data_IF_280249286340
#
_entry.id   IF_280249286340
#
_cell.length_a   1.000
_cell.length_b   1.000
_cell.length_c   1.000
_cell.angle_alpha   90.00
_cell.angle_beta   90.00
_cell.angle_gamma   90.00
#
_symmetry.space_group_name_H-M   'P 1'
#
loop_
_entity.id
_entity.type
_entity.pdbx_description
1 polymer ?
#
# COMPACT_ATOMS: atom_id res chain seq x y z
N UNK A 1 30.33 14.91 -18.60
CA UNK A 1 31.25 15.14 -16.58
C UNK A 1 29.77 15.79 -16.09
N UNK A 2 29.25 16.94 -16.80
CA UNK A 2 27.96 17.75 -16.07
C UNK A 2 26.87 17.02 -15.82
N UNK A 3 26.46 16.11 -16.55
CA UNK A 3 25.14 14.94 -15.84
C UNK A 3 25.64 14.13 -14.78
N UNK A 4 26.81 13.82 -14.95
CA UNK A 4 27.18 12.61 -13.67
C UNK A 4 27.37 13.39 -12.38
N UNK A 5 27.53 14.66 -12.85
CA UNK A 5 28.07 15.54 -10.84
C UNK A 5 26.42 15.97 -10.69
N UNK A 6 25.59 16.22 -11.42
CA UNK A 6 24.48 16.83 -11.28
C UNK A 6 23.65 15.47 -10.45
N UNK A 7 23.77 14.01 -11.35
CA UNK A 7 23.11 13.24 -10.87
C UNK A 7 23.42 12.98 -9.18
N UNK A 8 24.68 12.96 -9.08
CA UNK A 8 25.27 12.14 -8.03
C UNK A 8 24.68 13.28 -6.66
N UNK A 9 24.23 14.23 -7.15
CA UNK A 9 23.91 15.64 -6.16
C UNK A 9 22.33 15.28 -5.60
N UNK A 10 21.78 14.84 -7.23
CA UNK A 10 20.34 15.08 -7.04
C UNK A 10 20.20 13.29 -5.86
N UNK A 11 20.74 12.43 -6.12
CA UNK A 11 21.42 11.06 -4.96
C UNK A 11 21.62 11.72 -3.97
N UNK A 12 22.48 12.57 -3.91
CA UNK A 12 23.05 12.74 -2.42
C UNK A 12 21.59 13.48 -1.08
N UNK A 13 21.28 13.89 -2.22
CA UNK A 13 20.07 15.30 -1.91
C UNK A 13 18.56 14.23 -1.68
N UNK A 14 18.22 12.86 -1.94
CA UNK A 14 17.51 12.16 -1.90
C UNK A 14 17.41 11.35 -0.84
N UNK A 15 19.19 10.75 -0.55
CA UNK A 15 19.40 9.90 0.67
C UNK A 15 19.26 11.02 1.88
N UNK A 16 19.73 12.17 1.74
CA UNK A 16 19.83 13.16 2.51
C UNK A 16 18.34 13.08 3.55
N UNK A 17 17.03 13.26 2.42
CA UNK A 17 15.71 13.23 2.59
C UNK A 17 15.23 11.85 3.71
N UNK A 18 16.10 10.60 3.11
CA UNK A 18 15.20 9.31 3.44
C UNK A 18 16.04 8.78 4.90
N UNK A 19 17.11 9.62 4.58
CA UNK A 19 18.12 9.68 6.25
C UNK A 19 17.36 10.63 7.19
N UNK A 20 16.92 11.27 6.97
CA UNK A 20 15.56 12.14 8.03
C UNK A 20 14.41 11.71 7.28
N UNK A 21 14.09 11.00 6.96
CA UNK A 21 12.63 10.85 7.35
C UNK A 21 11.65 10.27 8.21
N UNK A 22 12.83 9.79 9.33
CA UNK A 22 12.20 9.45 11.26
C UNK A 22 11.04 10.59 11.32
N UNK A 23 9.98 10.14 11.27
CA UNK A 23 8.81 11.09 12.03
C UNK A 23 7.93 11.88 10.62
N UNK A 24 8.47 11.61 9.47
CA UNK A 24 7.62 12.17 8.10
C UNK A 24 6.82 11.01 7.78
N UNK A 25 5.77 11.85 6.78
CA UNK A 25 4.59 10.89 6.17
C UNK A 25 5.47 10.43 5.09
N UNK A 26 4.72 9.19 4.15
CA UNK A 26 5.28 9.34 2.72
C UNK A 26 5.29 10.60 1.77
N UNK A 27 4.33 11.08 2.00
CA UNK A 27 3.46 12.13 1.35
C UNK A 27 4.89 13.39 1.52
N UNK A 28 5.33 13.46 2.62
CA UNK A 28 6.14 14.83 2.86
C UNK A 28 7.45 13.98 1.99
N UNK A 29 7.51 12.91 2.25
CA UNK A 29 9.26 12.32 1.12
C UNK A 29 9.32 12.50 0.32
N UNK A 30 7.78 11.89 -0.36
CA UNK A 30 7.65 12.86 -1.67
C UNK A 30 7.31 13.92 -2.10
N UNK A 31 7.11 14.92 -1.16
CA UNK A 31 6.96 16.31 -1.92
C UNK A 31 8.07 16.53 -2.10
N UNK A 32 9.39 16.22 -0.66
CA UNK A 32 10.47 17.05 -0.99
C UNK A 32 11.46 15.71 -1.82
N UNK A 33 10.99 14.85 -2.04
CA UNK A 33 11.97 14.39 -3.56
C UNK A 33 11.38 14.89 -4.50
N UNK A 34 9.80 15.16 -4.99
CA UNK A 34 9.44 16.15 -6.03
C UNK A 34 10.48 17.29 -5.67
N UNK A 35 10.29 18.17 -5.14
CA UNK A 35 10.73 19.62 -4.96
C UNK A 35 12.16 19.02 -5.70
N UNK A 36 12.90 18.27 -5.73
CA UNK A 36 14.27 17.92 -6.46
C UNK A 36 14.06 18.70 -8.00
N UNK A 37 13.20 18.76 -8.16
CA UNK A 37 13.33 19.95 -9.32
C UNK A 37 13.50 19.84 -10.90
N UNK A 38 14.06 18.12 -11.09
CA UNK A 38 14.45 17.66 -12.18
C UNK A 38 14.75 16.18 -12.70
N UNK A 39 13.49 15.97 -12.02
CA UNK A 39 13.07 14.15 -12.08
C UNK A 39 11.65 13.94 -13.27
N UNK A 40 11.78 14.03 -14.48
CA UNK A 40 10.86 13.61 -15.60
C UNK A 40 11.35 12.10 -14.99
N UNK A 41 10.35 11.14 -15.43
CA UNK A 41 10.24 10.03 -15.37
C UNK A 41 11.68 9.03 -16.05
N UNK A 42 11.75 9.72 -17.22
CA UNK A 42 13.05 9.39 -17.83
C UNK A 42 14.09 10.00 -17.47
N UNK A 43 14.67 10.64 -16.54
CA UNK A 43 15.61 11.04 -16.02
C UNK A 43 15.68 10.05 -14.72
N UNK A 44 15.03 9.30 -13.95
CA UNK A 44 15.04 8.87 -13.33
C UNK A 44 15.41 7.20 -13.42
N UNK A 45 15.32 6.58 -14.56
CA UNK A 45 15.46 5.36 -14.90
C UNK A 45 17.01 5.02 -14.82
N UNK A 46 17.74 5.48 -14.53
CA UNK A 46 19.43 5.56 -14.63
C UNK A 46 19.86 5.50 -12.92
N UNK A 47 18.72 6.14 -12.33
CA UNK A 47 18.88 5.82 -10.67
C UNK A 47 18.49 4.52 -10.27
N UNK A 48 17.05 4.96 -10.51
CA UNK A 48 16.56 3.23 -9.93
C UNK A 48 17.57 1.83 -10.62
N UNK A 49 17.88 1.71 -11.82
CA UNK A 49 19.21 1.00 -12.41
C UNK A 49 20.09 0.99 -11.55
N UNK A 50 20.80 2.03 -11.09
CA UNK A 50 21.73 1.88 -9.90
C UNK A 50 21.72 1.40 -8.50
N UNK A 51 20.68 1.92 -8.21
CA UNK A 51 19.58 0.89 -6.84
C UNK A 51 19.75 -0.45 -6.86
N UNK A 52 19.10 -0.99 -8.10
CA UNK A 52 18.68 -2.02 -8.64
C UNK A 52 19.98 -2.94 -8.36
N UNK A 53 21.15 -1.81 -9.28
CA UNK A 53 22.67 -3.14 -9.22
C UNK A 53 23.24 -3.07 -7.74
N UNK A 54 22.58 -1.69 -7.37
CA UNK A 54 23.09 -1.68 -5.44
C UNK A 54 22.51 -2.82 -4.74
N UNK A 55 21.14 -3.31 -4.78
CA UNK A 55 20.58 -4.53 -4.49
C UNK A 55 21.13 -5.90 -4.38
N UNK A 56 21.64 -6.03 -6.19
CA UNK A 56 21.97 -6.98 -6.74
C UNK A 56 23.55 -7.31 -6.00
N UNK A 57 23.89 -6.25 -5.97
CA UNK A 57 25.70 -6.29 -4.88
C UNK A 57 25.32 -6.86 -3.39
N UNK A 58 24.54 -6.22 -2.93
CA UNK A 58 24.29 -6.57 -1.56
C UNK A 58 24.17 -8.04 -1.25
N UNK A 59 23.01 -8.75 -2.10
CA UNK A 59 22.69 -9.73 -2.56
C UNK A 59 23.48 -10.82 -2.29
N UNK A 60 24.64 -10.83 -3.97
CA UNK A 60 26.00 -11.41 -4.15
C UNK A 60 26.90 -11.51 -2.42
N UNK A 61 26.97 -10.46 -1.99
CA UNK A 61 28.09 -10.39 -1.04
C UNK A 61 27.24 -11.13 0.37
N UNK A 62 25.83 -11.33 0.48
CA UNK A 62 25.17 -12.03 0.70
C UNK A 62 25.40 -13.41 0.95
N UNK A 63 25.16 -13.95 -0.16
CA UNK A 63 25.13 -15.23 -0.37
C UNK A 63 26.26 -15.82 -0.99
N UNK A 64 27.73 -15.69 -0.49
CA UNK A 64 29.09 -15.68 -0.66
C UNK A 64 29.58 -16.08 0.64
N UNK A 65 29.66 -17.50 0.31
CA UNK A 65 30.22 -18.18 1.79
C UNK A 65 31.54 -17.36 2.60
N UNK A 66 32.21 -16.83 1.97
CA UNK A 66 33.88 -16.15 2.08
C UNK A 66 33.69 -14.69 2.98
N UNK A 67 32.03 -14.21 2.82
CA UNK A 67 32.30 -13.33 3.29
C UNK A 67 32.27 -12.48 4.80
N UNK A 68 33.29 -11.94 5.42
CA UNK A 68 33.28 -11.91 6.46
C UNK A 68 32.28 -10.96 7.82
N UNK A 69 31.90 -11.50 8.77
CA UNK A 69 30.65 -10.75 9.42
C UNK A 69 30.62 -9.01 9.50
N UNK A 70 31.62 -7.88 9.40
CA UNK A 70 31.68 -7.00 9.26
C UNK A 70 30.97 -6.62 8.12
N UNK A 71 31.54 -7.53 6.85
CA UNK A 71 31.03 -7.13 5.44
C UNK A 71 29.43 -7.07 4.98
N UNK A 72 29.13 -8.37 5.71
CA UNK A 72 27.91 -8.98 6.09
C UNK A 72 27.23 -7.94 6.42
N UNK A 73 27.67 -7.33 7.50
CA UNK A 73 26.26 -6.33 8.25
C UNK A 73 26.53 -4.97 7.66
N UNK A 74 27.38 -4.83 6.88
CA UNK A 74 27.13 -3.82 5.90
C UNK A 74 26.26 -3.75 4.63
N UNK A 75 26.76 -4.97 4.03
CA UNK A 75 25.76 -5.23 3.06
C UNK A 75 24.18 -5.32 3.28
N UNK A 76 23.73 -5.72 4.59
CA UNK A 76 22.61 -6.05 5.19
C UNK A 76 22.08 -4.78 5.12
N UNK A 77 22.59 -3.77 5.72
CA UNK A 77 22.39 -2.16 5.89
C UNK A 77 22.17 -1.73 5.13
N UNK A 78 23.04 -1.71 3.62
CA UNK A 78 22.79 -1.45 2.19
C UNK A 78 21.28 -1.86 1.70
N UNK A 79 21.50 -2.94 1.91
CA UNK A 79 20.02 -3.83 1.34
C UNK A 79 18.89 -3.52 1.48
N UNK A 80 18.82 -2.58 3.12
CA UNK A 80 17.48 -2.64 3.39
C UNK A 80 17.33 -0.97 3.48
N UNK A 81 18.37 -0.32 3.45
CA UNK A 81 17.65 1.28 2.91
C UNK A 81 17.50 1.24 1.52
N UNK A 82 18.08 0.93 0.59
CA UNK A 82 17.72 0.49 -0.92
C UNK A 82 16.31 0.06 -1.02
N UNK A 83 16.16 -1.08 -0.74
CA UNK A 83 14.55 -1.31 -0.76
C UNK A 83 13.44 -1.00 -0.33
N UNK A 84 14.12 0.07 0.46
CA UNK A 84 13.32 1.15 1.66
C UNK A 84 12.77 2.26 0.68
N UNK A 85 14.14 2.34 0.00
CA UNK A 85 14.25 3.62 -0.81
C UNK A 85 13.15 3.53 -2.14
N UNK A 86 13.80 2.45 -2.44
CA UNK A 86 12.65 2.04 -3.98
C UNK A 86 11.25 2.24 -3.56
N UNK A 87 10.95 1.87 -2.67
CA UNK A 87 9.48 1.85 -2.07
C UNK A 87 8.73 2.89 -1.76
N UNK A 88 9.46 3.63 -1.70
CA UNK A 88 9.26 5.32 -1.30
C UNK A 88 9.41 6.00 -2.59
N UNK A 89 10.12 5.82 -3.43
CA UNK A 89 9.98 6.19 -5.29
C UNK A 89 8.97 5.48 -5.63
N UNK A 90 8.81 4.33 -5.51
CA UNK A 90 7.33 3.42 -6.30
C UNK A 90 5.82 4.48 -5.81
N UNK A 91 5.73 5.06 -4.55
CA UNK A 91 4.80 5.74 -4.55
C UNK A 91 4.97 7.45 -4.88
N UNK A 92 5.93 7.52 -5.31
CA UNK A 92 6.10 8.86 -6.33
C UNK A 92 6.06 8.27 -7.54
N UNK A 93 5.87 7.45 -8.05
CA UNK A 93 5.61 7.06 -9.69
C UNK A 93 7.28 6.94 -10.16
N UNK A 94 8.13 7.14 -9.27
CA UNK A 94 9.73 7.29 -10.27
C UNK A 94 10.03 5.68 -10.29
N UNK A 95 10.00 4.64 -9.99
CA UNK A 95 10.36 3.81 -9.98
C UNK A 95 8.44 2.51 -10.61
N UNK A 96 9.40 2.08 -12.05
CA UNK A 96 8.17 1.17 -12.30
C UNK A 96 8.24 0.31 -11.14
N UNK A 97 6.35 -0.53 -11.41
CA UNK A 97 5.54 -1.31 -10.71
C UNK A 97 7.02 -2.71 -11.38
N UNK A 98 7.52 -2.87 -12.41
CA UNK A 98 8.34 -4.11 -12.87
C UNK A 98 9.32 -4.27 -11.96
N UNK A 99 9.97 -2.88 -11.46
CA UNK A 99 11.00 -2.86 -10.25
C UNK A 99 10.92 -3.53 -9.06
N UNK A 100 9.98 -2.83 -8.72
CA UNK A 100 9.19 -3.81 -7.21
C UNK A 100 9.20 -5.32 -7.08
N UNK A 101 8.66 -5.78 -8.15
CA UNK A 101 8.18 -7.23 -8.68
C UNK A 101 9.85 -7.89 -8.73
N UNK A 102 10.58 -7.32 -9.17
CA UNK A 102 12.12 -7.54 -8.90
C UNK A 102 12.48 -7.80 -7.83
N UNK A 103 12.60 -6.88 -7.53
CA UNK A 103 13.00 -6.78 -6.10
C UNK A 103 12.39 -8.09 -4.88
N UNK A 104 11.13 -7.71 -4.94
CA UNK A 104 10.20 -8.93 -4.19
C UNK A 104 10.97 -10.42 -4.55
N UNK A 105 10.80 -10.91 -5.70
CA UNK A 105 11.38 -12.04 -6.59
C UNK A 105 12.79 -12.52 -5.86
N UNK A 106 13.88 -11.21 -5.98
CA UNK A 106 15.58 -11.58 -5.70
C UNK A 106 15.57 -11.34 -4.15
N UNK A 107 14.57 -10.99 -3.02
CA UNK A 107 14.18 -11.35 -1.71
C UNK A 107 14.17 -12.71 -2.02
N UNK A 108 13.03 -13.16 -2.90
CA UNK A 108 12.36 -14.29 -2.24
C UNK A 108 11.82 -15.08 -3.45
N UNK A 109 13.37 -15.75 -3.83
CA UNK A 109 13.64 -16.48 -5.12
C UNK A 109 12.79 -17.73 -5.19
N UNK A 110 12.06 -17.94 -6.62
CA UNK A 110 11.24 -18.95 -6.81
C UNK A 110 11.68 -20.03 -7.01
N UNK A 111 11.60 -21.38 -5.92
CA UNK A 111 11.99 -22.37 -5.42
C UNK A 111 12.02 -23.06 -4.37
N UNK A 112 12.71 -23.87 -3.80
CA UNK A 112 13.08 -24.77 -2.47
C UNK A 112 13.92 -24.04 -1.74
N UNK A 113 15.04 -22.75 -2.45
CA UNK A 113 15.73 -22.40 -1.89
C UNK A 113 15.34 -21.72 -0.11
N UNK A 114 15.11 -21.75 1.14
CA UNK A 114 14.84 -20.90 2.30
C UNK A 114 15.78 -19.81 2.09
N UNK A 115 15.13 -18.89 2.31
CA UNK A 115 15.51 -17.41 2.09
C UNK A 115 16.48 -17.01 3.52
N UNK A 116 17.27 -16.13 3.77
CA UNK A 116 17.54 -15.63 4.94
C UNK A 116 16.38 -15.11 5.80
N UNK A 117 16.95 -14.68 6.45
CA UNK A 117 15.46 -14.22 7.77
C UNK A 117 15.52 -12.59 7.39
N UNK A 118 16.64 -12.10 7.33
CA UNK A 118 17.17 -10.63 6.68
C UNK A 118 16.21 -10.23 5.52
N UNK A 119 16.19 -11.21 4.64
CA UNK A 119 15.89 -10.93 2.96
C UNK A 119 14.09 -10.94 3.22
N UNK A 120 13.91 -12.21 4.20
CA UNK A 120 12.30 -11.99 4.73
C UNK A 120 11.88 -10.49 5.59
N UNK A 121 12.72 -10.35 6.32
CA UNK A 121 12.49 -8.90 7.00
C UNK A 121 12.42 -7.32 5.93
N UNK A 122 13.35 -7.98 5.00
CA UNK A 122 13.59 -6.53 3.66
C UNK A 122 12.05 -6.94 3.14
N UNK A 123 11.35 -7.97 2.12
CA UNK A 123 10.44 -8.19 2.33
C UNK A 123 9.48 -7.24 2.80
N UNK A 124 9.39 -8.04 3.87
CA UNK A 124 7.89 -7.09 4.90
C UNK A 124 8.18 -5.37 4.84
N UNK A 125 9.47 -5.48 5.07
CA UNK A 125 9.77 -3.78 5.33
C UNK A 125 9.32 -2.46 3.46
N UNK A 126 9.77 -3.70 2.89
CA UNK A 126 9.29 -3.28 1.39
C UNK A 126 7.66 -3.00 1.31
N UNK A 127 7.00 -4.38 1.67
CA UNK A 127 5.65 -4.50 1.33
C UNK A 127 4.53 -3.81 2.17
N UNK A 128 5.17 -3.37 3.54
CA UNK A 128 4.97 -2.36 4.53
C UNK A 128 4.42 -0.82 3.83
N UNK A 129 5.46 -0.42 2.95
CA UNK A 129 5.56 0.70 2.61
C UNK A 129 4.43 0.99 1.18
N UNK A 130 4.90 -0.55 0.10
CA UNK A 130 4.46 -0.34 -1.24
C UNK A 130 2.90 -1.76 -1.34
N UNK A 131 2.68 -2.14 -0.52
CA UNK A 131 1.51 -2.98 -0.07
C UNK A 131 0.32 -2.61 -0.97
N UNK A 132 -0.23 -1.40 -0.60
CA UNK A 132 -1.24 -0.53 -0.25
C UNK A 132 -1.51 -0.62 -2.01
N UNK A 133 -0.50 0.31 -2.25
CA UNK A 133 -0.29 0.94 -3.75
C UNK A 133 0.36 -0.46 -4.81
N UNK A 134 0.28 -1.47 -4.63
CA UNK A 134 0.41 -2.65 -5.33
C UNK A 134 -0.96 -3.77 -5.34
N UNK A 135 -2.11 -3.67 -4.00
CA UNK A 135 -3.11 -4.15 -4.17
C UNK A 135 -4.07 -3.28 -5.24
N UNK A 136 -3.83 -1.76 -5.02
CA UNK A 136 -4.73 -1.47 -6.34
C UNK A 136 -4.74 -2.11 -7.56
N UNK A 137 -3.52 -2.30 -7.81
CA UNK A 137 -3.01 -2.14 -9.64
C UNK A 137 -2.66 -4.38 -9.99
N UNK A 138 -2.20 -4.66 -8.93
CA UNK A 138 -1.79 -5.89 -9.03
C UNK A 138 -2.04 -7.41 -7.59
N UNK A 139 -3.28 -7.02 -6.94
CA UNK A 139 -3.89 -7.56 -6.10
C UNK A 139 -3.38 -9.11 -5.76
N UNK A 140 -3.50 -9.97 -6.97
CA UNK A 140 -3.29 -11.18 -7.20
C UNK A 140 -1.67 -12.06 -7.04
N UNK A 141 -0.77 -11.13 -7.66
CA UNK A 141 0.20 -10.99 -7.76
C UNK A 141 0.98 -11.20 -6.35
N UNK A 142 0.56 -9.93 -5.44
CA UNK A 142 0.66 -10.04 -3.66
C UNK A 142 0.10 -10.36 -3.20
N UNK A 143 -1.01 -11.31 -3.19
CA UNK A 143 -1.90 -12.43 -2.42
C UNK A 143 -0.88 -13.55 -2.33
N UNK A 144 -0.47 -14.11 -3.40
CA UNK A 144 0.61 -14.76 -3.78
C UNK A 144 1.64 -15.12 -3.06
N UNK A 145 2.61 -13.86 -3.15
CA UNK A 145 3.84 -13.46 -2.94
C UNK A 145 3.54 -13.65 -1.15
N UNK A 146 2.61 -13.36 -0.80
CA UNK A 146 2.22 -12.93 0.65
C UNK A 146 2.14 -14.51 1.54
N UNK A 147 1.41 -14.91 0.36
CA UNK A 147 1.28 -16.53 0.50
C UNK A 147 2.82 -17.44 0.87
N UNK A 148 3.28 -17.06 -0.29
CA UNK A 148 4.38 -17.95 0.19
C UNK A 148 5.95 -17.63 1.27
N UNK A 149 5.47 -16.22 1.90
CA UNK A 149 6.36 -15.71 2.41
C UNK A 149 5.38 -16.40 3.62
N UNK A 150 4.44 -16.85 4.17
CA UNK A 150 3.72 -17.47 5.25
C UNK A 150 4.21 -18.91 5.27
N UNK A 151 4.08 -19.29 3.90
CA UNK A 151 4.66 -21.15 3.73
C UNK A 151 5.99 -21.08 3.90
N UNK A 152 6.70 -20.25 3.89
CA UNK A 152 8.35 -19.98 3.78
C UNK A 152 8.22 -19.93 5.31
N UNK A 153 7.70 -19.34 6.35
CA UNK A 153 7.60 -19.11 7.71
C UNK A 153 7.33 -20.26 8.32
N UNK A 154 6.47 -21.14 7.78
CA UNK A 154 5.50 -22.04 8.24
C UNK A 154 6.87 -23.52 8.14
N UNK A 155 7.33 -23.30 6.93
CA UNK A 155 8.46 -24.61 7.09
C UNK A 155 9.88 -24.56 8.02
N UNK A 156 9.94 -23.25 7.93
CA UNK A 156 11.99 -23.03 8.17
C UNK A 156 11.75 -22.72 9.71
N UNK A 157 12.68 -23.14 9.95
CA UNK A 157 13.46 -22.24 11.85
C UNK A 157 13.72 -20.92 12.05
N UNK A 158 12.43 -20.03 11.65
CA UNK A 158 12.51 -18.43 11.55
C UNK A 158 12.55 -18.21 13.12
N UNK A 159 12.69 -17.12 13.85
CA UNK A 159 12.38 -16.72 15.15
C UNK A 159 10.94 -16.47 14.86
N UNK A 160 10.20 -16.62 16.37
CA UNK A 160 8.92 -15.93 16.96
C UNK A 160 8.93 -14.53 15.90
N UNK A 161 9.49 -13.59 16.40
CA UNK A 161 9.72 -12.12 15.95
C UNK A 161 9.19 -12.32 14.14
N UNK A 162 9.83 -12.72 13.71
CA UNK A 162 9.55 -12.97 12.35
C UNK A 162 8.42 -13.53 11.66
N UNK A 163 7.89 -14.70 12.03
CA UNK A 163 7.07 -15.37 11.80
C UNK A 163 5.88 -14.42 12.21
N UNK A 164 5.73 -13.56 13.42
CA UNK A 164 4.94 -12.48 13.74
C UNK A 164 4.22 -11.31 12.97
N UNK A 165 5.49 -11.07 12.08
CA UNK A 165 5.79 -10.37 10.91
C UNK A 165 5.14 -10.18 9.98
N UNK A 166 5.72 -11.22 9.33
CA UNK A 166 4.69 -12.23 7.87
C UNK A 166 3.28 -12.43 8.41
N UNK A 167 2.81 -12.59 9.88
CA UNK A 167 1.42 -12.98 9.80
C UNK A 167 0.57 -11.52 9.84
N UNK A 168 1.11 -10.82 10.56
CA UNK A 168 0.81 -8.91 10.71
C UNK A 168 0.68 -8.80 9.04
N UNK A 169 1.60 -9.08 8.35
CA UNK A 169 1.17 -8.40 6.86
C UNK A 169 0.41 -9.24 6.42
N UNK A 170 -0.05 -10.20 6.79
CA UNK A 170 -0.86 -11.16 6.17
C UNK A 170 -2.40 -10.51 6.45
N UNK A 171 -2.71 -10.40 7.60
CA UNK A 171 -3.72 -10.05 8.40
C UNK A 171 -3.80 -8.24 7.59
N UNK A 172 -2.79 -7.51 7.39
CA UNK A 172 -3.14 -6.06 6.71
C UNK A 172 -3.23 -6.31 5.54
N UNK A 173 -2.73 -7.26 5.00
CA UNK A 173 -3.01 -7.58 3.35
C UNK A 173 -4.90 -7.69 3.15
N UNK A 174 -5.28 -8.52 3.80
CA UNK A 174 -6.67 -8.74 3.90
C UNK A 174 -7.81 -7.81 4.70
N UNK A 175 -7.21 -6.81 5.77
CA UNK A 175 -8.01 -5.98 5.94
C UNK A 175 -7.78 -4.67 5.62
N UNK A 176 -6.78 -4.31 5.15
CA UNK A 176 -6.02 -2.65 5.44
C UNK A 176 -5.80 -2.42 3.92
N UNK A 177 -5.06 -3.12 3.21
CA UNK A 177 -4.63 -2.72 1.63
C UNK A 177 -5.76 -3.14 1.02
N UNK A 178 -7.36 -3.70 1.32
CA UNK A 178 -8.56 -3.79 0.31
C UNK A 178 -8.14 -1.81 -0.42
N UNK A 179 -8.66 -1.54 -1.35
CA UNK A 179 -9.26 -0.28 -1.94
C UNK A 179 -10.48 0.01 -1.42
N UNK A 180 -10.24 1.24 0.02
CA UNK A 180 -11.72 1.32 0.64
C UNK A 180 -12.31 1.98 -0.23
N UNK A 181 -13.62 1.53 -1.12
CA UNK A 181 -13.98 2.49 -1.69
C UNK A 181 -14.73 3.27 -0.96
N UNK A 182 -14.54 4.30 -0.89
CA UNK A 182 -15.60 6.00 -0.32
C UNK A 182 -16.94 6.15 -1.41
N UNK A 183 -17.94 6.03 -1.46
CA UNK A 183 -18.95 6.21 -1.77
C UNK A 183 -19.57 7.33 -0.99
N UNK A 184 -19.71 8.48 -1.97
CA UNK A 184 -20.75 9.58 -1.30
C UNK A 184 -21.98 8.86 -1.67
N UNK A 185 -22.89 9.00 -0.68
CA UNK A 185 -24.38 8.49 -0.37
C UNK A 185 -25.47 10.20 -0.55
N UNK A 186 -25.97 9.94 -1.87
CA UNK A 186 -27.45 10.72 -1.32
C UNK A 186 -28.58 10.58 -1.16
N UNK A 187 -29.29 11.12 -0.26
CA UNK A 187 -30.24 10.25 0.23
C UNK A 187 -31.50 11.10 0.29
N UNK A 188 -32.66 11.08 -0.46
CA UNK A 188 -33.20 12.02 -0.60
C UNK A 188 -34.78 11.67 -0.18
N UNK A 189 -35.74 12.28 0.62
CA UNK A 189 -36.79 11.97 0.99
C UNK A 189 -37.96 11.96 0.25
N UNK A 190 -38.90 11.02 -0.27
CA UNK A 190 -39.54 11.13 -1.33
C UNK A 190 -40.86 10.62 -0.78
N UNK A 191 -42.06 11.55 -0.60
CA UNK A 191 -43.12 10.87 0.24
C UNK A 191 -43.12 9.80 1.47
N UNK A 192 -42.98 8.39 1.31
CA UNK A 192 -42.81 7.24 2.12
C UNK A 192 -41.62 6.50 1.87
N UNK A 193 -40.90 6.70 0.60
CA UNK A 193 -39.55 6.61 0.42
C UNK A 193 -38.38 7.30 0.51
N UNK A 194 -37.02 6.06 0.50
CA UNK A 194 -35.98 7.34 0.01
C UNK A 194 -35.39 6.90 -0.60
N UNK A 195 -35.19 7.96 -1.75
CA UNK A 195 -34.00 7.33 -2.81
C UNK A 195 -33.01 7.70 -2.82
N UNK A 196 -32.22 6.47 -2.32
CA UNK A 196 -30.44 6.49 -2.69
C UNK A 196 -30.05 6.35 -3.59
N UNK A 197 -29.07 7.26 -4.25
CA UNK A 197 -27.84 7.50 -4.78
C UNK A 197 -26.71 7.13 -4.21
N UNK A 198 -25.68 6.37 -4.80
CA UNK A 198 -23.90 6.33 -4.42
C UNK A 198 -23.43 6.19 -5.63
N UNK A 199 -22.64 7.56 -5.34
CA UNK A 199 -21.55 7.91 -6.25
C UNK A 199 -19.85 7.74 -6.09
N UNK A 200 -19.32 7.26 -6.67
CA UNK A 200 -18.11 7.34 -6.35
C UNK A 200 -17.17 8.39 -6.53
N UNK A 201 -15.56 8.51 -5.68
CA UNK A 201 -15.10 9.99 -5.85
C UNK A 201 -15.21 10.47 -7.03
N UNK A 202 -14.99 10.10 -8.03
CA UNK A 202 -15.12 10.59 -9.47
C UNK A 202 -16.57 11.20 -10.11
N UNK A 203 -17.36 10.84 -8.93
CA UNK A 203 -19.00 11.47 -9.56
C UNK A 203 -19.68 10.55 -10.47
N UNK A 204 -19.11 9.23 -10.94
CA UNK A 204 -19.79 8.44 -11.42
C UNK A 204 -21.00 7.45 -10.49
N UNK A 205 -21.96 7.45 -11.09
CA UNK A 205 -23.33 6.92 -9.74
C UNK A 205 -22.70 5.67 -10.36
N UNK A 206 -22.69 4.47 -8.67
CA UNK A 206 -22.22 3.47 -8.88
C UNK A 206 -23.76 2.06 -8.69
N UNK A 207 -24.81 2.99 -8.22
CA UNK A 207 -25.86 2.28 -7.80
C UNK A 207 -26.89 3.40 -7.62
N UNK A 208 -27.99 3.09 -7.56
CA UNK A 208 -29.30 3.92 -7.03
C UNK A 208 -30.43 3.06 -6.57
N UNK A 209 -31.32 3.15 -5.78
CA UNK A 209 -32.32 2.18 -5.29
C UNK A 209 -32.90 3.02 -4.59
N UNK A 210 -34.49 2.43 -4.05
CA UNK A 210 -35.61 3.17 -3.30
C UNK A 210 -35.35 2.35 -1.75
N UNK A 211 -35.65 2.65 -0.50
CA UNK A 211 -36.02 2.06 0.55
C UNK A 211 -37.10 2.46 1.14
N UNK A 212 -37.66 2.00 2.46
CA UNK A 212 -38.55 2.73 3.28
C UNK A 212 -38.30 3.35 3.93
N UNK A 213 -38.47 4.78 4.06
CA UNK A 213 -38.14 5.54 4.83
C UNK A 213 -38.06 5.36 6.83
N UNK A 214 -38.36 3.94 7.08
CA UNK A 214 -38.34 3.11 8.55
C UNK A 214 -37.57 2.54 8.43
N UNK A 215 -36.70 2.40 7.36
CA UNK A 215 -35.27 1.84 7.18
C UNK A 215 -34.07 1.98 8.06
N UNK A 216 -33.31 1.52 8.66
CA UNK A 216 -32.29 1.37 9.92
C UNK A 216 -31.36 1.58 8.80
N UNK A 217 -30.18 2.58 9.42
CA UNK A 217 -28.86 2.74 8.95
C UNK A 217 -28.30 1.33 8.73
N UNK A 218 -28.21 0.35 9.13
CA UNK A 218 -28.07 -0.82 9.46
C UNK A 218 -28.58 -1.46 7.49
N UNK A 219 -29.41 -1.42 7.04
CA UNK A 219 -30.20 -1.99 6.66
C UNK A 219 -30.02 -1.06 5.31
N UNK A 220 -29.24 0.62 5.14
CA UNK A 220 -28.66 0.46 3.84
C UNK A 220 -27.69 0.35 3.60
N UNK A 221 -26.50 0.30 4.69
CA UNK A 221 -25.05 -0.64 4.38
C UNK A 221 -25.51 -1.69 3.91
N UNK A 222 -26.34 -2.97 4.48
CA UNK A 222 -26.44 -4.11 3.88
C UNK A 222 -26.98 -3.91 2.05
N UNK A 223 -27.93 -2.87 2.04
CA UNK A 223 -28.67 -2.81 0.63
C UNK A 223 -27.37 -2.66 -0.59
N UNK A 224 -26.39 -1.21 -0.13
CA UNK A 224 -25.28 -0.76 -0.81
C UNK A 224 -24.54 -2.21 -1.21
N UNK A 225 -24.02 -2.62 -0.21
CA UNK A 225 -23.18 -3.77 -0.34
C UNK A 225 -23.53 -4.78 -1.45
N UNK A 226 -25.57 -4.84 -1.09
CA UNK A 226 -25.68 -6.06 -2.41
C UNK A 226 -25.35 -5.56 -3.44
N UNK A 227 -25.82 -4.43 -3.96
CA UNK A 227 -25.37 -4.08 -5.44
C UNK A 227 -24.16 -3.60 -5.56
N UNK A 228 -23.62 -3.60 -4.75
CA UNK A 228 -21.64 -3.63 -5.42
C UNK A 228 -21.19 -4.97 -5.61
N UNK A 229 -21.27 -5.42 -6.60
CA UNK A 229 -21.55 -6.80 -7.12
C UNK A 229 -19.51 -7.38 -6.27
N UNK A 230 -19.21 -7.07 -5.79
CA UNK A 230 -17.78 -7.62 -5.18
C UNK A 230 -17.76 -7.14 -3.72
N UNK A 231 -17.65 -8.75 -2.82
CA UNK A 231 -17.37 -8.27 -1.78
C UNK A 231 -16.20 -7.57 -1.06
N UNK A 232 -16.16 -6.58 -1.12
CA UNK A 232 -15.44 -5.34 -0.17
C UNK A 232 -15.73 -5.64 1.28
N UNK A 233 -14.77 -5.87 2.39
CA UNK A 233 -14.84 -6.14 3.40
C UNK A 233 -14.63 -4.75 4.15
N UNK A 234 -14.58 -3.68 3.40
CA UNK A 234 -15.06 -2.16 4.43
C UNK A 234 -15.71 -1.18 3.54
N UNK A 235 -16.50 -1.06 3.62
CA UNK A 235 -17.63 -0.09 2.80
C UNK A 235 -17.41 1.47 3.58
N UNK A 236 -16.83 2.23 2.89
CA UNK A 236 -17.52 3.60 4.09
C UNK A 236 -17.94 4.73 3.31
N UNK A 237 -19.47 4.61 4.03
CA UNK A 237 -20.14 5.51 3.33
C UNK A 237 -19.84 6.84 4.08
N UNK A 238 -20.16 8.06 2.94
CA UNK A 238 -20.06 9.49 3.24
C UNK A 238 -21.67 10.14 2.96
N UNK A 239 -21.91 10.52 3.99
CA UNK A 239 -23.65 11.50 2.97
C UNK A 239 -22.50 12.70 2.13
N UNK A 240 -23.67 12.85 1.31
CA UNK A 240 -23.18 14.35 0.95
C UNK A 240 -23.16 15.68 1.53
N UNK A 241 -23.77 15.35 2.74
CA UNK A 241 -23.69 16.49 3.88
C UNK A 241 -22.47 16.13 4.65
N UNK A 242 -21.79 15.63 4.53
CA UNK A 242 -20.30 15.31 4.97
C UNK A 242 -20.09 14.53 6.24
N UNK A 243 -21.59 13.91 6.60
CA UNK A 243 -21.37 13.40 7.89
C UNK A 243 -20.93 11.96 7.64
N UNK A 244 -19.92 10.94 8.56
CA UNK A 244 -20.02 9.69 8.59
C UNK A 244 -20.76 9.36 9.31
N UNK A 245 -21.45 8.13 8.35
CA UNK A 245 -22.70 7.24 8.72
C UNK A 245 -22.28 5.68 9.82
N UNK A 246 -22.59 5.87 11.71
CA UNK A 246 -21.89 5.25 12.19
C UNK A 246 -22.57 4.14 11.91
N UNK A 247 -21.99 2.94 11.59
CA UNK A 247 -22.10 1.78 11.15
C UNK A 247 -23.32 0.57 12.35
N UNK A 248 -23.07 1.15 13.57
CA UNK A 248 -23.81 0.58 14.63
C UNK A 248 -25.16 1.17 15.32
N UNK A 249 -25.56 2.15 14.49
CA UNK A 249 -26.93 3.19 15.16
C UNK A 249 -28.17 2.90 14.34
N UNK A 250 -28.66 2.43 15.46
CA UNK A 250 -30.31 1.99 15.21
C UNK A 250 -31.27 3.23 14.22
N UNK A 251 -30.56 4.43 14.67
CA UNK A 251 -31.59 5.44 13.58
C UNK A 251 -32.17 5.06 12.66
N UNK A 252 -33.49 5.75 12.30
CA UNK A 252 -33.99 5.76 11.21
C UNK A 252 -33.60 6.28 9.88
N UNK A 253 -33.45 5.98 8.36
CA UNK A 253 -32.74 7.19 7.21
C UNK A 253 -33.47 8.10 7.40
N UNK A 254 -34.76 8.24 7.29
CA UNK A 254 -35.80 9.37 7.65
C UNK A 254 -35.63 10.00 8.73
N UNK A 255 -35.54 9.71 10.13
CA UNK A 255 -35.10 10.32 11.36
C UNK A 255 -33.51 11.34 11.08
N UNK A 256 -32.39 10.37 10.29
CA UNK A 256 -31.15 11.17 10.29
C UNK A 256 -31.08 12.38 9.19
N UNK A 257 -32.17 11.95 8.36
CA UNK A 257 -32.44 13.36 7.09
C UNK A 257 -33.22 14.54 7.40
N UNK A 258 -33.88 14.07 8.58
CA UNK A 258 -35.14 14.98 8.91
C UNK A 258 -33.98 16.04 9.85
N UNK A 259 -33.10 15.49 11.04
CA UNK A 259 -32.10 16.07 11.72
C UNK A 259 -31.30 16.58 10.90
N UNK A 260 -30.55 16.59 9.85
CA UNK A 260 -29.75 17.35 8.56
C UNK A 260 -30.57 18.33 8.19
N UNK A 261 -31.47 18.54 8.18
CA UNK A 261 -32.55 19.40 7.31
C UNK A 261 -32.93 20.90 8.40
N UNK A 262 -33.12 20.76 9.46
CA UNK A 262 -32.67 21.88 10.42
C UNK A 262 -31.79 22.20 11.05
#
# INVERSE_FOLDING_TARGET
MVAADRMADILRRAIFILKNAEGKTSRQIAEELASLELLTAEGFEPVARALVRSCDGSLRILDSPTTCKAEAARARKRLAMTVTLLGHLYLVKLVARKVIHKMLADLIPPGDGSPAEFQVLCSYSLLKVVGHALADVDASHLVAFIGKLVELTAKSSFPAPTRRLVEELREISTTSWQPKRVLAVRAEMVASHVEVSCTNMGGEQVCAFNMMASAKLPDLVAEVQSHILNPFDVLTLILETGALLPHDDETTIGDLLRDLHE
#
